data_IF_888155795494
#
_entry.id   IF_888155795494
#
_cell.length_a   1.000
_cell.length_b   1.000
_cell.length_c   1.000
_cell.angle_alpha   90.00
_cell.angle_beta   90.00
_cell.angle_gamma   90.00
#
_symmetry.space_group_name_H-M   'P 1'
#
loop_
_entity.id
_entity.type
_entity.pdbx_description
1 polymer ?
#
# COMPACT_ATOMS: atom_id res chain seq x y z
N UNK A 1 -62.38 -19.79 3.84
CA UNK A 1 -62.84 -18.68 3.76
C UNK A 1 -62.09 -18.38 5.35
N UNK A 2 -61.39 -17.60 5.35
CA UNK A 2 -60.79 -16.13 5.27
C UNK A 2 -61.71 -14.77 6.39
N UNK A 3 -60.30 -14.21 7.07
CA UNK A 3 -60.84 -13.13 8.17
C UNK A 3 -60.08 -13.00 9.31
N UNK A 4 -59.48 -12.01 9.74
CA UNK A 4 -58.65 -11.03 9.09
C UNK A 4 -57.61 -10.43 10.28
N UNK A 5 -56.88 -10.41 10.33
CA UNK A 5 -55.40 -9.22 10.42
C UNK A 5 -56.39 -8.55 12.53
N UNK A 6 -55.13 -8.43 13.53
CA UNK A 6 -54.85 -7.16 13.90
C UNK A 6 -53.97 -7.80 15.05
N UNK A 7 -52.79 -7.54 15.98
CA UNK A 7 -51.93 -6.55 15.75
C UNK A 7 -50.98 -6.91 16.14
N UNK A 8 -49.76 -6.10 15.88
CA UNK A 8 -48.83 -5.90 17.19
C UNK A 8 -48.24 -6.20 18.59
N UNK A 9 -47.00 -6.87 18.22
CA UNK A 9 -45.89 -7.01 19.32
C UNK A 9 -44.49 -6.69 18.59
N UNK A 10 -44.29 -5.50 18.49
CA UNK A 10 -42.65 -5.25 17.86
C UNK A 10 -41.94 -4.88 18.82
N UNK A 11 -40.47 -5.97 19.25
CA UNK A 11 -39.59 -5.65 19.81
C UNK A 11 -38.67 -6.22 19.60
N UNK A 12 -37.58 -5.20 18.98
CA UNK A 12 -36.36 -5.25 19.72
C UNK A 12 -35.19 -6.33 19.27
N UNK A 13 -34.48 -6.43 18.42
CA UNK A 13 -33.42 -7.46 18.34
C UNK A 13 -32.30 -6.97 17.39
N UNK A 14 -32.08 -5.36 16.13
CA UNK A 14 -31.60 -5.08 15.64
C UNK A 14 -30.23 -4.48 16.57
N UNK A 15 -29.35 -5.72 16.66
CA UNK A 15 -27.66 -5.43 17.24
C UNK A 15 -27.30 -5.72 16.07
N UNK A 16 -27.09 -4.86 14.54
CA UNK A 16 -25.85 -4.71 14.08
C UNK A 16 -25.23 -4.34 13.92
N UNK A 17 -24.42 -4.52 15.04
CA UNK A 17 -23.15 -4.04 14.97
C UNK A 17 -22.36 -3.98 13.75
N UNK A 18 -22.62 -1.91 13.48
CA UNK A 18 -21.64 -1.51 12.79
C UNK A 18 -19.83 -1.99 12.78
N UNK A 19 -19.36 -3.06 12.44
CA UNK A 19 -18.06 -3.67 12.25
C UNK A 19 -17.65 -1.68 11.80
N UNK A 20 -16.67 -1.02 12.90
CA UNK A 20 -16.05 0.29 12.15
C UNK A 20 -14.49 -0.57 12.12
N UNK A 21 -14.45 -0.66 10.89
CA UNK A 21 -13.58 -0.96 10.34
C UNK A 21 -12.47 0.73 10.22
N UNK A 22 -12.02 0.57 11.50
CA UNK A 22 -11.17 1.82 12.02
C UNK A 22 -10.63 0.94 12.75
N UNK A 23 -8.79 0.64 12.36
CA UNK A 23 -7.84 -0.18 13.37
C UNK A 23 -6.75 -0.43 12.52
N UNK A 24 -5.68 0.85 12.57
CA UNK A 24 -4.25 0.48 12.23
C UNK A 24 -3.47 -0.54 13.15
N UNK A 25 -3.37 -1.76 12.26
CA UNK A 25 -2.98 -3.50 12.97
C UNK A 25 -2.82 -4.20 11.97
N UNK A 26 -1.52 -4.14 11.06
CA UNK A 26 -1.01 -4.85 9.92
C UNK A 26 -1.36 -6.11 10.44
N UNK A 27 -2.07 -7.24 9.82
CA UNK A 27 -1.47 -8.79 9.46
C UNK A 27 -0.73 -7.96 8.14
N UNK A 28 0.20 -8.82 8.00
CA UNK A 28 1.32 -8.50 6.96
C UNK A 28 0.80 -8.16 5.58
N UNK A 29 0.73 -7.84 5.14
CA UNK A 29 -0.06 -7.22 3.90
C UNK A 29 0.86 -8.60 2.44
N UNK A 30 0.28 -9.31 2.17
CA UNK A 30 1.27 -10.33 1.26
C UNK A 30 1.33 -9.44 -0.39
N UNK A 31 2.47 -9.42 -1.01
CA UNK A 31 2.69 -8.65 -2.24
C UNK A 31 2.04 -10.37 -3.79
N UNK A 32 1.40 -9.37 -4.49
CA UNK A 32 0.97 -10.91 -5.73
C UNK A 32 2.34 -10.69 -6.67
N UNK A 33 3.25 -11.25 -7.12
CA UNK A 33 4.05 -11.29 -8.06
C UNK A 33 3.34 -10.60 -9.08
N UNK A 34 3.87 -10.01 -9.66
CA UNK A 34 3.21 -9.15 -11.35
C UNK A 34 2.63 -8.49 -11.15
N UNK A 35 1.55 -8.22 -9.73
CA UNK A 35 0.13 -7.02 -9.77
C UNK A 35 0.83 -5.88 -8.57
N UNK A 36 0.45 -4.86 -9.43
CA UNK A 36 0.62 -3.31 -8.89
C UNK A 36 -0.39 -3.65 -8.06
N UNK A 37 0.50 -3.06 -6.61
CA UNK A 37 -0.26 -2.89 -5.03
C UNK A 37 0.88 -1.34 -4.48
N UNK A 38 -0.67 -1.07 -3.90
CA UNK A 38 -0.20 0.36 -3.20
C UNK A 38 0.49 0.42 -1.44
N UNK A 39 1.64 1.15 -1.44
CA UNK A 39 1.92 0.49 0.00
C UNK A 39 2.34 2.01 0.84
N UNK A 40 1.53 2.02 2.12
CA UNK A 40 1.73 3.98 2.37
C UNK A 40 2.91 3.45 2.94
N UNK A 41 3.47 4.62 3.27
CA UNK A 41 4.79 5.35 4.46
C UNK A 41 4.49 4.11 5.73
N UNK A 42 5.99 3.88 6.12
CA UNK A 42 5.89 3.11 7.19
C UNK A 42 5.10 1.73 7.38
N UNK A 43 4.47 1.13 6.12
CA UNK A 43 3.82 -0.19 6.02
C UNK A 43 5.13 -1.38 5.79
N UNK A 44 4.75 -2.69 5.70
CA UNK A 44 5.62 -3.42 4.70
C UNK A 44 4.47 -4.43 4.24
N UNK A 45 5.35 -4.57 3.25
CA UNK A 45 4.99 -6.25 2.07
C UNK A 45 5.93 -7.34 2.91
N UNK A 46 4.95 -8.41 2.93
CA UNK A 46 5.25 -8.99 2.60
C UNK A 46 5.56 -10.54 1.63
N UNK A 47 6.67 -10.86 1.18
CA UNK A 47 7.09 -11.23 -0.37
C UNK A 47 7.10 -12.87 -0.51
N UNK A 48 6.43 -13.61 -0.92
CA UNK A 48 6.27 -14.95 -1.06
C UNK A 48 7.16 -15.94 -0.89
N UNK A 49 8.50 -15.24 -0.87
CA UNK A 49 10.06 -16.48 -0.53
C UNK A 49 9.84 -16.31 1.14
N UNK A 50 9.25 -15.11 2.12
CA UNK A 50 8.91 -14.46 3.32
C UNK A 50 10.12 -13.28 3.46
N UNK A 51 10.31 -13.02 2.45
CA UNK A 51 11.07 -11.70 2.62
C UNK A 51 10.25 -10.28 2.82
N UNK A 52 10.45 -9.02 3.28
CA UNK A 52 9.81 -8.19 3.99
C UNK A 52 10.36 -6.57 2.90
N UNK A 53 9.62 -6.38 2.15
CA UNK A 53 10.03 -4.99 1.71
C UNK A 53 9.26 -3.86 2.98
N UNK A 54 9.82 -2.62 3.60
CA UNK A 54 9.16 -1.49 4.16
C UNK A 54 9.40 -0.71 3.22
N UNK A 55 8.30 0.46 2.62
CA UNK A 55 8.62 1.92 2.45
C UNK A 55 8.92 2.51 3.94
N UNK A 56 10.20 3.18 3.87
CA UNK A 56 10.72 3.90 5.09
C UNK A 56 10.34 4.89 5.33
N UNK A 57 11.07 5.95 3.59
CA UNK A 57 10.37 7.37 3.57
C UNK A 57 10.42 7.56 2.34
N UNK A 58 9.96 9.10 1.97
CA UNK A 58 10.69 10.16 0.73
C UNK A 58 11.35 10.84 1.16
N UNK A 59 13.06 10.86 0.67
CA UNK A 59 13.99 11.44 1.08
C UNK A 59 13.87 12.70 0.10
N UNK A 60 13.42 12.92 -1.16
CA UNK A 60 13.15 14.32 -1.75
C UNK A 60 11.77 14.06 -2.45
N UNK A 61 11.31 14.84 -2.48
CA UNK A 61 9.72 15.10 -3.58
C UNK A 61 10.15 16.78 -3.98
N UNK A 62 10.08 16.57 -5.34
CA UNK A 62 9.92 17.74 -6.76
C UNK A 62 8.68 17.75 -7.22
N UNK A 63 7.98 16.68 -7.17
CA UNK A 63 6.57 16.29 -7.70
C UNK A 63 5.82 17.84 -8.10
N UNK A 64 5.67 17.75 -9.27
CA UNK A 64 4.30 19.11 -9.78
C UNK A 64 3.03 18.34 -9.01
N UNK A 65 2.35 18.57 -8.14
CA UNK A 65 1.16 18.48 -7.62
C UNK A 65 0.03 18.91 -8.80
N UNK A 66 -1.22 18.02 -8.80
CA UNK A 66 -2.24 18.31 -9.37
C UNK A 66 -2.67 19.81 -9.57
N UNK A 67 -3.06 20.03 -10.40
CA UNK A 67 -3.57 21.63 -10.84
C UNK A 67 -2.39 22.78 -10.65
N UNK A 68 -1.23 22.54 -10.72
CA UNK A 68 -0.33 23.41 -10.58
C UNK A 68 0.59 23.49 -12.11
N UNK A 69 1.14 24.50 -12.35
CA UNK A 69 1.98 24.44 -13.51
C UNK A 69 3.16 24.56 -13.66
N UNK A 70 3.96 23.57 -13.59
CA UNK A 70 5.28 23.84 -12.93
C UNK A 70 6.25 23.66 -14.44
N UNK A 71 7.39 24.39 -14.35
CA UNK A 71 8.52 24.50 -15.55
C UNK A 71 9.03 23.05 -16.18
N UNK A 72 9.48 22.03 -15.07
CA UNK A 72 9.78 20.68 -15.19
C UNK A 72 9.18 20.08 -14.57
N UNK A 73 9.14 18.70 -15.25
CA UNK A 73 8.30 17.25 -14.77
C UNK A 73 8.92 16.79 -13.48
N UNK A 74 8.65 17.26 -12.69
CA UNK A 74 8.92 17.08 -10.97
C UNK A 74 9.66 15.60 -10.83
N UNK A 75 10.26 15.35 -9.82
CA UNK A 75 10.76 13.67 -9.38
C UNK A 75 10.42 13.83 -8.06
N UNK A 76 10.79 12.47 -7.14
CA UNK A 76 10.42 11.75 -5.69
C UNK A 76 12.00 10.87 -5.56
N UNK A 77 12.35 10.85 -4.73
CA UNK A 77 12.98 9.91 -4.31
C UNK A 77 13.02 9.39 -2.90
N UNK A 78 12.42 7.66 -3.46
CA UNK A 78 11.60 6.94 -2.28
C UNK A 78 12.94 5.87 -1.82
N UNK A 79 12.77 5.84 0.02
CA UNK A 79 13.45 5.07 0.61
C UNK A 79 12.98 3.72 1.20
N UNK A 80 13.05 2.41 0.52
CA UNK A 80 12.93 1.44 1.36
C UNK A 80 13.53 0.43 2.00
N UNK A 81 13.53 -0.43 2.82
CA UNK A 81 14.23 -1.43 3.83
C UNK A 81 13.55 -2.58 3.24
N UNK A 82 14.80 -3.17 2.51
CA UNK A 82 14.57 -4.69 2.16
C UNK A 82 15.04 -5.83 3.36
N UNK A 83 14.00 -6.85 3.78
CA UNK A 83 14.75 -7.58 4.67
C UNK A 83 14.60 -8.72 3.80
N UNK A 84 15.40 -9.56 3.53
CA UNK A 84 15.64 -11.09 2.87
C UNK A 84 14.95 -12.02 4.23
N UNK A 85 14.61 -12.98 3.70
CA UNK A 85 13.63 -13.96 4.39
C UNK A 85 14.86 -15.10 6.02
N UNK A 86 16.01 -14.71 5.32
CA UNK A 86 17.60 -14.97 6.45
C UNK A 86 17.97 -13.99 7.27
N UNK A 87 17.22 -12.34 7.46
CA UNK A 87 17.22 -11.46 8.20
C UNK A 87 18.15 -10.30 7.69
N UNK A 88 19.00 -10.88 6.84
CA UNK A 88 19.55 -9.60 5.95
C UNK A 88 19.06 -8.32 5.47
N UNK A 89 19.54 -7.40 6.10
CA UNK A 89 18.82 -5.99 5.54
C UNK A 89 20.02 -4.93 4.54
N UNK A 90 19.09 -4.52 3.35
CA UNK A 90 19.35 -3.95 2.41
C UNK A 90 18.60 -2.53 2.21
N UNK A 91 19.20 -1.46 2.40
CA UNK A 91 18.27 -0.25 1.85
C UNK A 91 18.48 -0.39 0.60
N UNK A 92 16.93 0.41 0.18
CA UNK A 92 16.77 0.29 -1.36
C UNK A 92 16.32 2.01 -1.32
N UNK A 93 16.86 2.68 -2.83
CA UNK A 93 16.45 3.89 -2.89
C UNK A 93 16.17 3.76 -4.33
N UNK A 94 14.98 4.85 -4.97
CA UNK A 94 14.30 4.53 -6.20
C UNK A 94 14.36 6.23 -6.02
N UNK A 95 14.44 6.72 -8.11
CA UNK A 95 14.19 7.68 -8.27
C UNK A 95 13.30 7.59 -9.40
N UNK A 96 11.60 8.09 -8.66
CA UNK A 96 10.56 8.02 -9.78
C UNK A 96 10.32 7.93 -11.39
N UNK A 97 11.65 8.36 -12.19
CA UNK A 97 12.00 8.86 -13.19
C UNK A 97 13.14 8.55 -13.78
N UNK A 98 13.95 8.53 -13.29
CA UNK A 98 15.12 8.41 -14.05
C UNK A 98 15.87 6.69 -13.31
N UNK A 99 14.96 6.56 -12.50
CA UNK A 99 15.96 4.78 -11.65
C UNK A 99 14.53 4.36 -11.18
N UNK A 100 13.78 4.09 -11.64
CA UNK A 100 12.27 3.55 -10.84
C UNK A 100 12.23 2.17 -10.19
N UNK A 101 12.98 1.52 -10.82
CA UNK A 101 13.45 -0.49 -10.78
C UNK A 101 15.01 -0.60 -10.23
N UNK A 102 14.63 -1.42 -9.06
CA UNK A 102 16.05 -2.45 -8.64
C UNK A 102 15.38 -3.84 -8.27
N UNK A 103 16.50 -4.42 -8.05
CA UNK A 103 16.72 -6.16 -7.97
C UNK A 103 16.72 -6.07 -6.15
N UNK A 104 16.52 -7.03 -5.54
CA UNK A 104 16.54 -7.17 -4.06
C UNK A 104 16.33 -8.65 -3.68
N UNK A 105 17.20 -9.99 -3.15
CA UNK A 105 17.12 -11.04 -3.49
C UNK A 105 16.57 -11.50 -4.69
N UNK A 106 15.75 -12.15 -4.52
CA UNK A 106 15.04 -13.50 -5.92
C UNK A 106 13.92 -12.09 -6.64
N UNK A 107 14.14 -10.74 -5.98
CA UNK A 107 13.00 -10.04 -6.62
C UNK A 107 13.06 -9.20 -7.74
N UNK A 108 12.30 -8.64 -8.52
CA UNK A 108 12.27 -6.82 -9.47
C UNK A 108 11.62 -6.63 -8.38
N UNK A 109 11.51 -5.10 -7.85
CA UNK A 109 10.44 -4.14 -6.91
C UNK A 109 10.91 -3.18 -8.34
N UNK A 110 9.69 -2.39 -9.00
CA UNK A 110 9.40 -0.99 -9.37
C UNK A 110 8.65 -0.16 -9.20
N UNK A 111 8.96 0.87 -9.05
CA UNK A 111 8.11 1.78 -7.87
C UNK A 111 7.73 2.63 -9.01
N UNK A 112 6.00 2.26 -9.52
CA UNK A 112 5.08 2.64 -10.56
C UNK A 112 4.05 4.11 -10.44
N UNK A 113 4.58 4.51 -9.00
CA UNK A 113 4.21 5.99 -8.51
C UNK A 113 4.37 6.27 -7.17
N UNK A 114 3.92 7.63 -7.33
CA UNK A 114 3.37 8.00 -5.61
C UNK A 114 2.64 9.06 -6.03
N UNK A 115 1.26 8.74 -4.96
CA UNK A 115 0.13 9.61 -5.04
C UNK A 115 0.37 11.07 -3.99
N UNK A 116 -0.67 12.12 -4.36
CA UNK A 116 -0.35 13.03 -3.81
C UNK A 116 -1.10 12.90 -2.10
N UNK A 117 -1.68 11.70 -1.75
CA UNK A 117 -1.97 11.58 -0.21
C UNK A 117 -1.02 12.03 0.79
N UNK A 118 -1.48 12.57 2.23
CA UNK A 118 -0.82 13.01 3.16
C UNK A 118 -0.97 11.97 4.37
N UNK A 119 -0.08 11.05 4.77
CA UNK A 119 0.89 10.59 3.89
C UNK A 119 0.60 10.17 2.73
N UNK A 120 1.85 9.89 1.68
CA UNK A 120 1.43 9.69 0.23
C UNK A 120 1.89 8.18 -0.09
N UNK A 121 0.98 6.76 -0.97
CA UNK A 121 1.19 6.32 -1.18
C UNK A 121 1.84 5.53 -2.28
N UNK A 122 3.00 4.81 -2.16
CA UNK A 122 3.90 4.41 -3.28
C UNK A 122 2.96 3.31 -4.11
N UNK A 123 2.67 3.00 -5.30
CA UNK A 123 2.04 2.08 -5.64
C UNK A 123 3.54 1.31 -6.77
N UNK A 124 3.64 -0.21 -6.21
CA UNK A 124 4.65 -0.98 -6.34
C UNK A 124 4.11 -2.22 -7.29
N UNK A 125 4.97 -2.46 -8.10
CA UNK A 125 5.00 -3.86 -9.23
C UNK A 125 6.11 -4.73 -8.76
N UNK A 126 5.90 -6.17 -8.00
CA UNK A 126 7.16 -6.72 -7.58
C UNK A 126 6.84 -8.01 -8.72
N UNK A 127 8.21 -8.81 -9.52
CA UNK A 127 8.47 -9.87 -10.01
C UNK A 127 9.13 -10.57 -9.64
N UNK A 128 8.75 -11.86 -9.92
CA UNK A 128 10.44 -12.88 -9.14
C UNK A 128 11.37 -12.55 -10.44
N UNK A 129 12.35 -12.93 -10.21
CA UNK A 129 13.43 -12.74 -11.33
C UNK A 129 13.84 -14.02 -11.77
#
# INVERSE_FOLDING_TARGET
MKARFAALAFAVAALTACAHAGSGGDAPRQALPGQATALARGDSLVLPDGARLRFATVSADSRCPPKLQCVWAGDAVLAFEFTAADGARTALSFNTVSDPRRSAGAWTIEVQGLDFADPPNATLKIDAK
#
